data_IF_646979288860
#
_entry.id   IF_646979288860
#
_cell.length_a   1.000
_cell.length_b   1.000
_cell.length_c   1.000
_cell.angle_alpha   90.00
_cell.angle_beta   90.00
_cell.angle_gamma   90.00
#
_symmetry.space_group_name_H-M   'P 1'
#
loop_
_entity.id
_entity.type
_entity.pdbx_description
1 polymer ?
#
# COMPACT_ATOMS: atom_id res chain seq x y z
N UNK A 1 -5.21 38.47 7.73
CA UNK A 1 -6.10 37.67 7.03
C UNK A 1 -5.03 36.46 6.11
N UNK A 2 -5.07 35.34 6.35
CA UNK A 2 -4.26 34.25 5.99
C UNK A 2 -5.09 34.54 4.32
N UNK A 3 -3.64 34.47 3.30
CA UNK A 3 -3.85 33.84 2.07
C UNK A 3 -4.05 32.43 1.67
N UNK A 4 -4.71 32.57 0.65
CA UNK A 4 -4.64 31.18 0.47
C UNK A 4 -3.22 30.03 0.03
N UNK A 5 -2.19 30.74 -0.04
CA UNK A 5 -0.67 30.02 -0.38
C UNK A 5 -0.57 29.83 0.97
N UNK A 6 -0.79 30.76 2.03
CA UNK A 6 -0.25 30.73 3.21
C UNK A 6 -0.77 29.23 3.86
N UNK A 7 -2.28 29.24 3.54
CA UNK A 7 -3.36 28.18 4.07
C UNK A 7 -2.67 26.50 3.38
N UNK A 8 -2.64 26.72 1.80
CA UNK A 8 -2.27 25.71 1.46
C UNK A 8 -0.74 24.98 2.37
N UNK A 9 0.46 25.98 2.41
CA UNK A 9 1.38 25.75 3.17
C UNK A 9 1.33 25.17 4.59
N UNK A 10 0.66 25.76 5.35
CA UNK A 10 0.07 25.24 6.64
C UNK A 10 -0.37 23.72 6.49
N UNK A 11 -1.41 23.91 5.75
CA UNK A 11 -1.94 22.66 5.45
C UNK A 11 -1.24 21.08 4.45
N UNK A 12 -0.28 21.19 3.89
CA UNK A 12 1.11 20.53 3.68
C UNK A 12 2.66 20.27 4.59
N UNK A 13 2.10 21.14 5.87
CA UNK A 13 3.11 21.03 6.89
C UNK A 13 2.43 20.00 7.85
N UNK A 14 1.15 20.13 8.42
CA UNK A 14 0.05 19.74 9.15
C UNK A 14 -0.11 18.33 8.80
N UNK A 15 -0.13 18.17 7.61
CA UNK A 15 -0.60 17.01 6.31
C UNK A 15 0.92 15.84 7.05
N UNK A 16 2.22 16.51 6.65
CA UNK A 16 3.23 15.71 7.28
C UNK A 16 3.34 15.38 8.52
N UNK A 17 3.02 16.15 9.34
CA UNK A 17 3.23 15.87 10.87
C UNK A 17 1.83 14.98 11.35
N UNK A 18 0.74 14.94 10.74
CA UNK A 18 0.20 13.63 11.29
C UNK A 18 0.13 12.53 10.45
N UNK A 19 1.12 12.43 9.03
CA UNK A 19 1.18 11.32 8.49
C UNK A 19 2.68 10.59 9.32
N UNK A 20 3.51 11.90 10.24
CA UNK A 20 4.70 11.31 11.14
C UNK A 20 4.16 10.68 12.42
N UNK A 21 3.09 11.35 12.69
CA UNK A 21 2.00 10.42 14.44
C UNK A 21 1.68 9.32 13.87
N UNK A 22 1.09 9.27 12.82
CA UNK A 22 0.29 7.72 12.45
C UNK A 22 1.65 6.94 12.35
N UNK A 23 2.78 7.34 11.87
CA UNK A 23 4.00 6.33 11.52
C UNK A 23 4.55 5.63 13.03
N UNK A 24 4.34 6.94 14.06
CA UNK A 24 4.89 6.44 15.22
C UNK A 24 4.01 5.48 16.28
N UNK A 25 2.84 6.55 16.14
CA UNK A 25 1.55 5.75 17.06
C UNK A 25 0.79 4.93 16.31
N UNK A 26 0.83 4.93 15.34
CA UNK A 26 -0.44 3.90 14.21
C UNK A 26 -0.13 2.52 14.26
N UNK A 27 -0.95 2.12 13.83
CA UNK A 27 -1.27 0.27 13.47
C UNK A 27 0.05 0.07 12.88
N UNK A 28 1.17 -0.94 13.30
CA UNK A 28 2.19 -1.24 12.18
C UNK A 28 1.72 -1.73 10.58
N UNK A 29 2.51 -1.30 9.76
CA UNK A 29 1.69 -1.15 8.39
C UNK A 29 2.07 -2.61 8.15
N UNK A 30 0.99 -3.23 8.20
CA UNK A 30 0.96 -4.60 7.44
C UNK A 30 1.51 -4.51 4.99
N UNK A 31 2.35 -5.36 5.34
CA UNK A 31 2.80 -5.32 3.79
C UNK A 31 1.69 -5.30 2.70
N UNK A 32 1.67 -4.07 2.49
CA UNK A 32 0.91 -3.93 1.11
C UNK A 32 -0.84 -3.81 1.02
N UNK A 33 -1.68 -3.62 0.97
CA UNK A 33 -2.76 -3.84 1.37
C UNK A 33 -3.18 -4.99 2.37
N UNK A 34 -2.85 -5.67 2.66
CA UNK A 34 -3.85 -6.59 3.89
C UNK A 34 -4.19 -5.70 4.91
N UNK A 35 -3.75 -4.71 5.80
CA UNK A 35 -4.43 -3.83 6.49
C UNK A 35 -5.95 -3.25 5.90
N UNK A 36 -6.15 -2.67 4.52
CA UNK A 36 -7.20 -2.40 4.23
C UNK A 36 -7.90 -3.75 4.21
N UNK A 37 -7.58 -4.41 3.60
CA UNK A 37 -8.60 -5.97 3.45
C UNK A 37 -9.15 -6.05 4.67
N UNK A 38 -8.26 -6.26 5.64
CA UNK A 38 -9.06 -6.45 7.28
C UNK A 38 -9.57 -5.51 7.98
N UNK A 39 -9.69 -3.99 7.31
CA UNK A 39 -10.52 -3.14 7.61
C UNK A 39 -11.83 -3.11 7.09
N UNK A 40 -12.38 -3.52 5.76
CA UNK A 40 -13.21 -4.17 4.94
C UNK A 40 -13.77 -5.21 5.56
N UNK A 41 -13.58 -6.58 5.61
CA UNK A 41 -13.86 -7.38 6.07
C UNK A 41 -14.16 -7.33 7.32
N UNK A 42 -13.43 -6.47 8.17
CA UNK A 42 -14.01 -6.24 9.68
C UNK A 42 -15.44 -5.40 9.66
N UNK A 43 -15.48 -4.37 8.98
CA UNK A 43 -16.92 -3.32 8.54
C UNK A 43 -17.99 -4.29 8.07
N UNK A 44 -17.23 -5.40 7.36
CA UNK A 44 -18.61 -6.02 6.67
C UNK A 44 -19.37 -6.99 7.14
N UNK A 45 -18.64 -7.46 8.33
CA UNK A 45 -18.77 -8.29 8.98
C UNK A 45 -19.43 -10.03 8.53
N UNK A 46 -19.18 -10.25 7.48
CA UNK A 46 -19.63 -11.48 6.69
C UNK A 46 -18.76 -11.47 5.64
N UNK A 47 -18.75 -12.35 4.56
CA UNK A 47 -17.96 -13.04 3.81
C UNK A 47 -17.99 -12.19 2.58
N UNK A 48 -17.01 -11.73 2.01
CA UNK A 48 -17.30 -10.86 0.52
C UNK A 48 -16.55 -11.37 0.01
N UNK A 49 -17.49 -10.82 -1.49
CA UNK A 49 -17.30 -11.30 -2.62
C UNK A 49 -15.49 -10.71 -3.20
N UNK A 50 -14.98 -11.07 -3.96
CA UNK A 50 -14.06 -10.61 -4.92
C UNK A 50 -13.79 -9.49 -5.74
N UNK A 51 -15.64 -9.50 -6.15
CA UNK A 51 -15.61 -8.29 -6.97
C UNK A 51 -16.05 -6.90 -5.91
N UNK A 52 -16.98 -7.22 -5.15
CA UNK A 52 -17.06 -6.10 -3.97
C UNK A 52 -15.62 -5.82 -3.03
N UNK A 53 -14.79 -6.90 -2.79
CA UNK A 53 -13.13 -6.08 -2.40
C UNK A 53 -12.63 -5.34 -3.72
N UNK A 54 -12.85 -5.59 -4.64
CA UNK A 54 -11.78 -5.18 -5.73
C UNK A 54 -12.43 -3.39 -5.76
N UNK A 55 -13.62 -3.49 -5.56
CA UNK A 55 -14.44 -1.71 -5.55
C UNK A 55 -14.13 -1.36 -4.37
N UNK A 56 -14.07 -2.01 -3.12
CA UNK A 56 -13.47 -1.47 -1.75
C UNK A 56 -12.23 -1.04 -1.89
N UNK A 57 -11.32 -1.78 -2.27
CA UNK A 57 -9.89 -1.97 -2.34
C UNK A 57 -9.17 -0.83 -2.97
N UNK A 58 -10.48 -0.44 -4.82
CA UNK A 58 -9.85 -0.08 -5.55
C UNK A 58 -8.50 -0.69 -6.34
N UNK A 59 -8.34 -1.93 -6.12
CA UNK A 59 -7.57 -2.78 -6.44
C UNK A 59 -7.92 -3.42 -7.95
N UNK A 60 -6.99 -3.89 -8.72
CA UNK A 60 -6.70 -4.64 -9.90
C UNK A 60 -7.10 -6.36 -8.76
N UNK A 61 -7.94 -7.50 -10.12
CA UNK A 61 -7.87 -8.48 -9.24
C UNK A 61 -6.72 -9.42 -8.92
N UNK A 62 -5.47 -8.79 -9.74
CA UNK A 62 -4.36 -9.48 -9.87
C UNK A 62 -3.73 -8.75 -7.98
N UNK A 63 -3.81 -7.76 -8.34
CA UNK A 63 -3.12 -7.13 -6.98
C UNK A 63 -4.26 -7.43 -5.42
N UNK A 64 -5.70 -7.81 -5.45
CA UNK A 64 -6.30 -8.72 -4.90
C UNK A 64 -6.28 -10.11 -4.13
N UNK A 65 -5.91 -10.88 -5.61
CA UNK A 65 -5.67 -12.15 -5.31
C UNK A 65 -3.97 -12.18 -4.69
N UNK A 66 -3.16 -11.43 -4.99
CA UNK A 66 -1.49 -11.03 -4.07
C UNK A 66 -1.88 -10.52 -2.63
N UNK A 67 -2.63 -9.66 -2.08
CA UNK A 67 -3.30 -8.77 -1.34
C UNK A 67 -4.06 -10.86 0.09
N UNK A 68 -5.11 -11.22 -0.95
CA UNK A 68 -5.61 -12.13 -0.06
C UNK A 68 -4.59 -13.25 -0.46
N UNK A 69 -3.88 -13.80 -0.49
CA UNK A 69 -2.97 -14.97 -0.46
C UNK A 69 -2.14 -14.44 0.61
N UNK A 70 -1.81 -13.45 0.44
CA UNK A 70 -0.95 -12.73 1.98
C UNK A 70 -1.37 -12.78 3.20
N UNK A 71 -2.98 -12.75 3.19
CA UNK A 71 -3.43 -12.72 4.65
C UNK A 71 -3.73 -14.11 4.59
N UNK A 72 -4.27 -14.84 3.33
CA UNK A 72 -4.60 -16.20 4.19
C UNK A 72 -3.45 -17.01 4.42
N UNK A 73 -1.79 -16.68 3.91
CA UNK A 73 -0.78 -17.53 4.72
C UNK A 73 -0.78 -16.73 6.41
N UNK A 74 -1.38 -16.13 6.58
CA UNK A 74 -0.67 -15.28 7.67
C UNK A 74 -1.98 -15.89 8.89
N UNK A 75 -3.01 -16.50 8.55
CA UNK A 75 -3.89 -17.22 8.72
C UNK A 75 -5.00 -16.33 9.26
N UNK A 76 -5.11 -15.34 8.68
CA UNK A 76 -5.59 -14.10 9.05
C UNK A 76 -7.63 -14.05 8.05
N UNK A 77 -7.39 -14.74 7.16
CA UNK A 77 -8.50 -14.93 6.54
C UNK A 77 -8.82 -16.50 5.62
N UNK A 78 -10.15 -16.46 5.54
CA UNK A 78 -10.27 -17.72 4.74
C UNK A 78 -10.99 -17.85 3.95
N UNK A 79 -10.32 -18.01 2.37
CA UNK A 79 -10.71 -17.86 1.33
C UNK A 79 -12.00 -19.29 0.62
N UNK A 80 -13.18 -18.96 0.34
CA UNK A 80 -13.95 -19.89 -0.30
C UNK A 80 -13.86 -20.03 -1.25
N UNK A 81 -14.11 -20.95 -2.23
CA UNK A 81 -14.01 -20.90 -3.55
C UNK A 81 -15.59 -21.47 -4.25
N UNK A 82 -15.69 -20.51 -5.04
CA UNK A 82 -17.48 -21.24 -5.82
C UNK A 82 -17.09 -22.09 -6.28
N UNK A 83 -18.53 -23.24 -6.33
CA UNK A 83 -18.46 -24.54 -6.98
C UNK A 83 -17.70 -24.73 -8.47
N UNK A 84 -18.14 -23.68 -8.96
CA UNK A 84 -17.66 -23.11 -10.45
C UNK A 84 -16.82 -22.42 -10.49
N UNK A 85 -15.79 -22.16 -9.93
CA UNK A 85 -14.44 -21.94 -9.72
C UNK A 85 -14.07 -20.49 -10.34
N UNK A 86 -15.44 -19.99 -10.67
CA UNK A 86 -14.88 -18.39 -11.44
C UNK A 86 -15.46 -17.22 -10.14
N UNK A 87 -15.38 -17.66 -9.47
CA UNK A 87 -15.50 -16.76 -7.98
C UNK A 87 -14.58 -17.00 -6.75
N UNK A 88 -14.75 -15.89 -5.51
CA UNK A 88 -14.30 -16.44 -4.35
C UNK A 88 -14.83 -15.75 -3.57
N UNK A 89 -15.04 -15.80 -2.37
CA UNK A 89 -15.47 -14.80 -1.41
C UNK A 89 -14.33 -14.85 -0.30
N UNK A 90 -14.15 -13.84 0.45
CA UNK A 90 -13.07 -13.95 1.80
C UNK A 90 -13.74 -13.88 3.16
N UNK A 91 -13.32 -14.26 4.33
CA UNK A 91 -14.31 -13.97 5.53
C UNK A 91 -12.44 -14.07 6.42
N UNK A 92 -13.38 -13.11 7.60
CA UNK A 92 -11.95 -13.40 8.67
C UNK A 92 -11.91 -14.56 9.57
N UNK A 93 -10.55 -15.08 9.33
CA UNK A 93 -10.81 -16.24 10.79
C UNK A 93 -10.49 -15.51 12.14
N UNK A 94 -10.84 -16.84 13.22
CA UNK A 94 -11.01 -15.56 14.30
C UNK A 94 -9.53 -14.83 14.96
N UNK A 95 -8.45 -15.67 14.07
CA UNK A 95 -7.30 -14.58 14.66
C UNK A 95 -7.18 -13.19 13.46
N UNK A 96 -7.85 -13.57 12.54
CA UNK A 96 -8.09 -12.32 11.60
C UNK A 96 -8.81 -11.19 12.04
N UNK A 97 -9.54 -11.38 12.73
CA UNK A 97 -10.94 -11.07 13.99
C UNK A 97 -10.13 -9.84 14.69
N UNK A 98 -9.67 -11.25 15.64
CA UNK A 98 -8.14 -10.43 16.78
C UNK A 98 -7.59 -9.38 16.24
N UNK A 99 -6.90 -9.58 14.92
CA UNK A 99 -5.85 -8.44 14.57
C UNK A 99 -6.39 -7.46 14.04
N UNK A 100 -7.61 -7.48 13.26
CA UNK A 100 -8.41 -6.26 13.06
C UNK A 100 -9.09 -5.30 13.86
N UNK A 101 -9.55 -6.26 15.23
CA UNK A 101 -10.13 -5.15 16.33
C UNK A 101 -8.66 -4.49 16.88
N UNK A 102 -7.54 -5.25 16.95
CA UNK A 102 -6.42 -5.09 17.64
C UNK A 102 -5.70 -3.36 16.61
N UNK A 103 -6.02 -3.63 15.26
CA UNK A 103 -5.54 -2.38 14.13
C UNK A 103 -6.38 -1.28 14.08
N UNK A 104 -7.84 -1.65 14.25
CA UNK A 104 -8.57 -0.27 14.77
C UNK A 104 -8.35 0.24 16.02
N UNK A 105 -8.47 -0.50 16.46
CA UNK A 105 -7.75 0.26 18.62
C UNK A 105 -5.92 1.46 18.62
N UNK A 106 -5.58 0.53 17.46
CA UNK A 106 -4.35 1.64 17.19
C UNK A 106 -4.38 2.20 16.39
N UNK A 107 -5.35 2.33 15.65
CA UNK A 107 -5.83 3.45 14.47
C UNK A 107 -6.99 4.92 15.15
N UNK A 108 -7.52 4.77 15.75
CA UNK A 108 -8.54 5.14 17.04
C UNK A 108 -7.13 6.24 17.90
N UNK A 109 -6.66 5.38 18.38
CA UNK A 109 -5.76 5.95 19.40
C UNK A 109 -4.94 6.83 18.82
N UNK A 110 -4.33 6.65 17.39
CA UNK A 110 -3.58 7.31 16.57
C UNK A 110 -4.42 8.57 16.13
N UNK A 111 -5.30 8.38 15.78
CA UNK A 111 -6.43 9.50 16.06
C UNK A 111 -6.42 10.27 17.22
N UNK A 112 -6.90 9.94 18.08
CA UNK A 112 -7.24 10.45 19.10
C UNK A 112 -5.90 11.63 19.13
N UNK A 113 -4.79 11.33 19.15
CA UNK A 113 -3.05 11.55 19.16
C UNK A 113 -3.05 12.83 18.64
N UNK A 114 -3.49 12.72 17.56
CA UNK A 114 -3.20 13.94 16.19
C UNK A 114 -4.38 14.69 15.85
N UNK A 115 -5.47 14.75 16.35
CA UNK A 115 -6.89 15.27 16.61
C UNK A 115 -7.22 15.83 18.00
N UNK A 116 -6.97 14.86 19.04
CA UNK A 116 -7.70 15.18 20.10
C UNK A 116 -7.45 16.81 20.61
N UNK A 117 -6.44 17.82 19.80
CA UNK A 117 -6.69 18.91 20.21
C UNK A 117 -7.82 19.51 19.69
N UNK A 118 -8.61 19.11 18.93
CA UNK A 118 -9.83 19.95 18.32
C UNK A 118 -11.17 19.09 19.60
N UNK A 119 -12.05 20.30 19.23
CA UNK A 119 -13.43 19.89 19.32
C UNK A 119 -14.00 19.11 18.35
N UNK A 120 -15.47 18.06 18.83
CA UNK A 120 -15.88 17.50 17.86
C UNK A 120 -16.68 18.29 16.88
N UNK A 121 -16.71 19.32 16.88
CA UNK A 121 -17.28 20.03 16.15
C UNK A 121 -16.23 20.85 15.40
N UNK A 122 -15.25 20.88 15.72
CA UNK A 122 -13.79 21.37 14.88
C UNK A 122 -13.51 20.13 14.18
N UNK A 123 -13.53 18.87 14.44
CA UNK A 123 -13.15 17.91 13.88
C UNK A 123 -14.58 17.37 12.48
N UNK A 124 -15.46 17.65 12.61
CA UNK A 124 -16.98 17.98 11.73
C UNK A 124 -16.44 18.87 10.59
N UNK A 125 -16.11 19.61 11.19
CA UNK A 125 -15.89 20.90 10.00
C UNK A 125 -14.96 20.57 9.72
N UNK A 126 -13.55 20.11 9.80
CA UNK A 126 -12.34 19.92 9.21
C UNK A 126 -12.15 18.83 8.12
N UNK A 127 -13.44 17.42 8.27
CA UNK A 127 -13.84 16.63 8.00
C UNK A 127 -14.71 17.12 6.26
N UNK A 128 -15.52 17.89 6.65
CA UNK A 128 -16.41 18.72 5.91
C UNK A 128 -15.16 19.55 4.41
N UNK A 129 -14.84 20.42 5.46
CA UNK A 129 -13.37 20.79 4.41
C UNK A 129 -12.50 20.32 3.33
N UNK A 130 -12.04 19.36 3.98
CA UNK A 130 -11.14 18.29 3.87
C UNK A 130 -11.92 17.47 2.15
N UNK A 131 -13.27 17.35 2.37
CA UNK A 131 -14.17 16.50 2.11
C UNK A 131 -14.24 17.79 0.63
N UNK A 132 -14.72 18.57 0.37
CA UNK A 132 -14.83 19.96 -0.05
C UNK A 132 -14.00 20.21 -1.39
N UNK A 133 -12.54 20.16 -0.24
CA UNK A 133 -11.08 20.13 -1.18
C UNK A 133 -11.29 18.98 -2.07
N UNK A 134 -11.20 17.87 -1.81
CA UNK A 134 -10.94 16.68 -2.51
C UNK A 134 -12.02 16.59 -3.90
N UNK A 135 -13.34 16.58 -3.64
CA UNK A 135 -14.01 16.32 -5.08
C UNK A 135 -13.89 18.28 -6.23
N UNK A 136 -13.31 19.08 -5.36
CA UNK A 136 -12.88 20.01 -6.13
C UNK A 136 -11.63 19.90 -6.88
N UNK A 137 -10.65 18.76 -6.20
CA UNK A 137 -9.60 18.44 -7.23
C UNK A 137 -10.15 16.82 -7.97
N UNK A 138 -10.98 16.31 -7.48
CA UNK A 138 -11.47 15.50 -8.67
C UNK A 138 -12.25 16.19 -10.24
N UNK A 139 -12.67 16.97 -9.42
CA UNK A 139 -13.76 17.66 -10.71
C UNK A 139 -12.21 17.92 -11.85
N UNK A 140 -11.40 18.49 -10.90
CA UNK A 140 -10.21 19.27 -11.83
C UNK A 140 -9.45 17.86 -12.56
N UNK A 141 -9.74 16.78 -12.41
CA UNK A 141 -9.28 15.56 -12.68
C UNK A 141 -7.82 15.07 -12.18
N UNK A 142 -7.61 15.85 -10.75
CA UNK A 142 -6.25 15.56 -9.98
C UNK A 142 -7.24 14.14 -9.57
N UNK A 143 -6.71 13.30 -9.49
CA UNK A 143 -7.17 11.75 -8.84
C UNK A 143 -5.22 11.38 -8.28
N UNK A 144 -5.70 10.77 -7.14
CA UNK A 144 -4.55 10.12 -6.65
C UNK A 144 -4.34 8.63 -7.50
N UNK A 145 -4.20 8.89 -8.45
CA UNK A 145 -3.84 7.72 -9.29
C UNK A 145 -2.65 7.17 -8.52
N UNK A 146 -2.53 5.87 -7.70
CA UNK A 146 -1.72 5.03 -7.38
C UNK A 146 -0.79 5.19 -8.30
N UNK A 147 0.35 5.69 -8.21
CA UNK A 147 1.84 5.96 -8.89
C UNK A 147 2.41 4.55 -9.06
N UNK A 148 1.44 3.92 -10.68
CA UNK A 148 1.77 2.99 -11.15
C UNK A 148 3.04 2.25 -10.62
N UNK A 149 3.80 1.27 -9.95
CA UNK A 149 5.41 1.32 -9.86
C UNK A 149 5.65 1.34 -10.80
N UNK A 150 6.73 2.84 -10.71
CA UNK A 150 7.90 2.99 -11.55
C UNK A 150 8.49 1.87 -11.87
N UNK A 151 8.64 1.00 -12.61
CA UNK A 151 9.79 0.04 -12.85
C UNK A 151 10.89 0.62 -12.68
N UNK A 152 11.72 0.49 -12.00
CA UNK A 152 12.88 0.64 -11.55
C UNK A 152 13.74 0.20 -12.99
N UNK A 153 13.88 1.06 -14.10
CA UNK A 153 14.48 0.94 -15.32
C UNK A 153 16.13 0.66 -14.58
N UNK A 154 16.52 -0.28 -14.75
CA UNK A 154 17.85 -1.02 -14.37
C UNK A 154 18.54 -0.22 -15.39
N UNK A 155 19.12 0.86 -14.77
CA UNK A 155 20.31 1.31 -15.50
C UNK A 155 20.90 0.21 -15.75
N UNK A 156 20.99 -0.37 -17.45
CA UNK A 156 21.58 -1.72 -17.86
C UNK A 156 23.53 -0.77 -17.93
N UNK A 157 24.00 -1.28 -16.10
CA UNK A 157 25.50 -0.60 -16.61
C UNK A 157 26.07 -1.08 -17.63
N UNK A 158 26.68 -0.54 -18.77
CA UNK A 158 27.22 -0.68 -19.66
C UNK A 158 28.74 -1.18 -19.40
N UNK A 159 28.59 -2.30 -18.98
CA UNK A 159 29.97 -2.77 -19.05
C UNK A 159 30.72 -3.00 -20.92
N UNK A 160 31.47 -1.63 -20.40
CA UNK A 160 32.53 -1.22 -21.73
C UNK A 160 33.31 -2.69 -21.53
N UNK A 161 33.25 -3.54 -22.74
CA UNK A 161 33.92 -4.96 -22.61
C UNK A 161 35.48 -4.41 -22.64
N UNK A 162 36.26 -4.48 -21.97
CA UNK A 162 37.66 -5.01 -22.24
C UNK A 162 38.15 -5.82 -23.48
N UNK A 163 38.36 -5.82 -24.38
CA UNK A 163 38.85 -6.39 -25.53
C UNK A 163 40.27 -7.16 -25.15
N UNK A 164 40.35 -8.45 -24.99
CA UNK A 164 41.12 -9.01 -25.13
C UNK A 164 41.90 -9.44 -26.14
N UNK A 165 42.22 -9.50 -27.00
CA UNK A 165 42.73 -9.86 -28.06
C UNK A 165 43.79 -11.10 -27.96
N UNK A 166 43.36 -12.33 -28.55
CA UNK A 166 44.18 -13.38 -28.29
C UNK A 166 43.36 -14.70 -28.32
N UNK A 167 43.80 -15.59 -29.18
CA UNK A 167 43.64 -16.92 -29.70
C UNK A 167 42.79 -17.69 -29.51
N UNK A 168 42.22 -18.51 -30.39
CA UNK A 168 41.15 -19.32 -31.03
C UNK A 168 40.84 -20.59 -29.82
N UNK A 169 40.04 -21.11 -29.88
CA UNK A 169 39.56 -22.66 -29.96
C UNK A 169 38.21 -22.91 -30.27
N UNK A 170 37.88 -23.47 -31.25
CA UNK A 170 36.57 -24.32 -31.02
C UNK A 170 36.18 -24.99 -30.01
N UNK A 171 35.23 -24.48 -29.45
CA UNK A 171 34.28 -25.20 -28.09
C UNK A 171 33.39 -25.25 -27.75
N UNK A 172 31.85 -25.73 -28.03
CA UNK A 172 30.33 -25.52 -27.72
C UNK A 172 30.46 -25.69 -25.99
N UNK A 173 30.56 -25.23 -25.08
CA UNK A 173 29.65 -24.96 -24.05
C UNK A 173 28.60 -24.42 -23.05
N UNK A 174 27.53 -24.45 -23.28
CA UNK A 174 26.38 -24.02 -22.68
C UNK A 174 26.81 -23.35 -21.18
N UNK A 175 26.99 -21.98 -20.56
CA UNK A 175 27.35 -21.79 -19.77
C UNK A 175 26.37 -21.04 -18.79
N UNK A 176 26.10 -21.89 -17.69
CA UNK A 176 25.68 -21.71 -16.89
C UNK A 176 26.39 -20.54 -15.86
N UNK A 177 25.35 -19.14 -15.85
CA UNK A 177 26.48 -18.32 -14.99
C UNK A 177 25.78 -17.73 -13.92
N UNK A 178 26.98 -18.61 -12.58
CA UNK A 178 27.10 -18.35 -11.59
C UNK A 178 27.07 -16.99 -10.93
N UNK A 179 26.23 -16.86 -10.27
CA UNK A 179 26.33 -15.46 -9.19
C UNK A 179 27.66 -15.31 -8.44
N UNK A 180 28.54 -14.86 -9.07
CA UNK A 180 29.20 -13.82 -7.97
C UNK A 180 28.95 -12.52 -7.49
N UNK A 181 29.04 -12.48 -6.43
CA UNK A 181 28.81 -11.66 -5.49
C UNK A 181 30.05 -10.42 -5.92
N UNK A 182 29.84 -9.18 -6.62
CA UNK A 182 30.71 -8.24 -6.60
C UNK A 182 30.59 -6.90 -5.64
N UNK A 183 31.36 -7.51 -4.75
CA UNK A 183 31.98 -6.15 -3.83
C UNK A 183 32.33 -5.03 -4.03
N UNK A 184 32.04 -3.49 -4.31
CA UNK A 184 32.06 -2.52 -4.67
C UNK A 184 32.73 -1.72 -3.37
N UNK A 185 34.15 -1.63 -3.28
CA UNK A 185 34.43 -0.87 -2.20
C UNK A 185 34.40 0.91 -2.80
N UNK A 186 33.68 1.57 -1.58
CA UNK A 186 33.88 2.94 -1.69
C UNK A 186 34.96 3.44 -1.39
N UNK A 187 35.53 4.29 -2.38
CA UNK A 187 36.62 5.18 -2.54
C UNK A 187 36.10 6.60 -2.39
#
# INVERSE_FOLDING_TARGET
MTTRVEAVKSLRKTSKLVRLSFRENGPRSFKRGTGALLSVLKDSDAAVSRDELTVALGATRVALKDIVRKAQRAGYVAMITDAEGNGYTVELTDLGKEVAAKRAAAMDKAAENALGCLTDEEVEQFAALNEKISLALHEQGISAKKKGHLVKRHKKHNCKGHAHAGMGHAGKAKGHCKKHSCKCKKH
#
